data_IF_028089672569
#
_entry.id   IF_028089672569
#
_cell.length_a   1.000
_cell.length_b   1.000
_cell.length_c   1.000
_cell.angle_alpha   90.00
_cell.angle_beta   90.00
_cell.angle_gamma   90.00
#
_symmetry.space_group_name_H-M   'P 1'
#
loop_
_entity.id
_entity.type
_entity.pdbx_description
1 polymer ?
#
# COMPACT_ATOMS: atom_id res chain seq x y z
N UNK A 1 -6.30 17.57 14.17
CA UNK A 1 -7.29 18.08 12.80
C UNK A 1 -6.13 19.24 12.71
N UNK A 2 -6.15 20.59 13.05
CA UNK A 2 -4.61 21.73 12.78
C UNK A 2 -3.23 20.92 12.08
N UNK A 3 -2.64 20.62 12.55
CA UNK A 3 -1.64 19.95 12.02
C UNK A 3 -1.37 19.19 10.49
N UNK A 4 -3.04 18.53 10.95
CA UNK A 4 -2.81 17.29 9.00
C UNK A 4 -3.15 18.11 7.84
N UNK A 5 -3.72 19.29 8.17
CA UNK A 5 -4.19 20.43 6.63
C UNK A 5 -2.96 21.06 6.51
N UNK A 6 -2.16 21.16 7.44
CA UNK A 6 -1.01 21.99 7.61
C UNK A 6 -0.12 21.23 6.95
N UNK A 7 0.28 19.81 7.04
CA UNK A 7 1.10 19.15 6.61
C UNK A 7 0.89 18.96 5.06
N UNK A 8 -0.69 18.82 4.55
CA UNK A 8 -1.02 18.39 3.38
C UNK A 8 -1.07 19.14 2.28
N UNK A 9 -1.32 20.68 2.81
CA UNK A 9 -0.76 22.23 2.03
C UNK A 9 0.46 21.95 1.71
N UNK A 10 1.29 21.98 2.98
CA UNK A 10 3.00 22.16 2.53
C UNK A 10 3.54 20.85 1.65
N UNK A 11 2.77 19.74 1.64
CA UNK A 11 3.22 18.86 0.15
C UNK A 11 2.92 19.42 -0.68
N UNK A 12 1.62 19.67 -0.87
CA UNK A 12 0.58 20.18 -2.49
C UNK A 12 1.96 21.45 -2.56
N UNK A 13 2.22 22.44 -2.05
CA UNK A 13 2.65 23.31 -2.11
C UNK A 13 4.63 23.21 -2.63
N UNK A 14 4.85 22.00 -1.73
CA UNK A 14 6.37 21.17 -2.41
C UNK A 14 6.13 20.64 -3.39
N UNK A 15 5.30 19.75 -3.95
CA UNK A 15 5.22 18.90 -5.25
C UNK A 15 5.21 20.11 -6.71
N UNK A 16 4.66 21.17 -6.28
CA UNK A 16 4.30 22.75 -7.41
C UNK A 16 5.88 23.28 -7.70
N UNK A 17 6.43 23.59 -6.42
CA UNK A 17 7.97 24.42 -6.58
C UNK A 17 8.84 23.08 -7.13
N UNK A 18 8.67 21.65 -6.57
CA UNK A 18 9.72 21.17 -7.08
C UNK A 18 9.30 20.43 -9.02
N UNK A 19 8.16 20.54 -9.03
CA UNK A 19 8.41 21.13 -10.78
C UNK A 19 8.62 21.62 -11.56
N UNK A 20 8.36 22.82 -10.89
CA UNK A 20 9.00 24.11 -11.26
C UNK A 20 10.22 23.95 -11.44
N UNK A 21 11.21 23.80 -10.43
CA UNK A 21 12.40 24.41 -10.53
C UNK A 21 13.11 22.62 -11.18
N UNK A 22 12.82 21.65 -10.70
CA UNK A 22 13.70 20.20 -11.26
C UNK A 22 12.90 19.83 -12.21
N UNK A 23 11.76 20.34 -12.81
CA UNK A 23 10.58 19.52 -14.21
C UNK A 23 9.54 18.23 -13.25
N UNK A 24 10.31 17.92 -12.35
CA UNK A 24 8.91 16.92 -11.67
C UNK A 24 9.27 16.51 -10.54
N UNK A 25 8.35 16.72 -9.41
CA UNK A 25 8.47 16.38 -8.21
C UNK A 25 8.38 14.42 -8.20
N UNK A 26 8.95 13.91 -6.77
CA UNK A 26 9.21 12.46 -5.98
C UNK A 26 8.22 12.23 -5.37
N UNK A 27 7.31 11.74 -5.06
CA UNK A 27 6.59 11.15 -4.05
C UNK A 27 7.27 10.18 -3.24
N UNK A 28 7.68 10.30 -2.62
CA UNK A 28 8.55 9.18 -1.36
C UNK A 28 7.77 8.53 -0.76
N UNK A 29 7.37 7.15 -0.71
CA UNK A 29 6.84 6.49 0.59
C UNK A 29 7.72 5.24 1.02
N UNK A 30 7.69 5.52 2.19
CA UNK A 30 8.70 4.64 2.82
C UNK A 30 8.05 3.02 3.28
N UNK A 31 8.34 2.33 3.12
CA UNK A 31 8.00 0.80 4.07
C UNK A 31 7.64 1.32 5.37
N UNK A 32 6.84 0.72 5.41
CA UNK A 32 5.97 0.16 7.16
C UNK A 32 5.80 -1.18 7.86
N UNK A 33 7.36 -1.90 6.75
CA UNK A 33 7.51 -3.52 7.74
C UNK A 33 6.46 -4.38 6.69
N UNK A 34 5.08 -4.20 6.13
CA UNK A 34 4.71 -4.93 5.07
C UNK A 34 4.34 -4.59 4.04
N UNK A 35 4.23 -3.58 4.06
CA UNK A 35 3.95 -2.71 2.13
C UNK A 35 5.48 -2.24 1.88
N UNK A 36 6.08 -3.02 0.93
CA UNK A 36 7.18 -2.28 0.00
C UNK A 36 7.12 -0.48 -0.38
N UNK A 37 8.36 -0.32 0.36
CA UNK A 37 8.77 1.17 -0.09
C UNK A 37 8.10 1.31 -1.50
N UNK A 38 8.08 2.50 -2.21
CA UNK A 38 7.46 3.18 -3.36
C UNK A 38 7.83 4.23 -3.39
N UNK A 39 8.42 4.87 -4.83
CA UNK A 39 9.22 6.07 -5.30
C UNK A 39 7.85 6.68 -6.92
N UNK A 40 7.36 7.26 -6.83
CA UNK A 40 6.84 7.89 -8.02
C UNK A 40 6.94 9.48 -8.58
N UNK A 41 6.82 9.64 -9.68
CA UNK A 41 7.20 11.35 -10.43
C UNK A 41 6.02 11.91 -10.22
N UNK A 42 5.91 12.87 -10.40
CA UNK A 42 4.98 13.88 -10.78
C UNK A 42 5.40 15.32 -11.72
N UNK A 43 4.72 15.16 -12.84
CA UNK A 43 5.30 15.77 -13.57
C UNK A 43 6.16 16.25 -14.90
N UNK A 44 6.60 14.81 -15.03
CA UNK A 44 6.57 14.66 -16.04
C UNK A 44 5.88 14.20 -17.43
N UNK A 45 4.50 13.85 -17.49
CA UNK A 45 3.51 14.15 -18.39
C UNK A 45 3.18 15.04 -18.49
N UNK A 46 3.47 16.26 -17.53
CA UNK A 46 3.29 18.00 -18.26
C UNK A 46 4.18 17.77 -18.52
N UNK A 47 5.62 18.46 -18.28
CA UNK A 47 6.85 18.94 -18.72
C UNK A 47 7.15 18.47 -20.38
N UNK A 48 7.32 16.88 -20.08
CA UNK A 48 7.38 16.16 -21.19
C UNK A 48 6.79 15.35 -22.35
N UNK A 49 5.69 15.10 -22.06
CA UNK A 49 4.43 14.28 -22.33
C UNK A 49 4.84 12.65 -22.51
N UNK A 50 5.40 12.02 -21.43
CA UNK A 50 6.29 11.23 -20.69
C UNK A 50 5.24 11.02 -19.96
N UNK A 51 4.95 9.34 -19.53
CA UNK A 51 4.07 8.87 -18.70
C UNK A 51 4.60 8.85 -17.32
N UNK A 52 4.34 9.26 -16.43
CA UNK A 52 4.80 9.18 -14.94
C UNK A 52 5.43 7.66 -14.80
N UNK A 53 6.25 7.84 -13.66
CA UNK A 53 6.97 6.49 -13.27
C UNK A 53 7.09 6.45 -11.84
N UNK A 54 6.70 4.67 -11.80
CA UNK A 54 6.43 4.39 -10.20
C UNK A 54 7.72 3.14 -10.12
N UNK A 55 7.99 3.16 -8.94
CA UNK A 55 9.48 1.76 -8.76
C UNK A 55 9.17 1.56 -7.20
N UNK A 56 9.13 -0.02 -7.00
CA UNK A 56 9.08 -0.23 -5.61
C UNK A 56 10.38 -0.96 -5.47
N UNK A 57 10.52 -1.04 -3.73
CA UNK A 57 10.95 -2.10 -3.84
C UNK A 57 12.44 -2.38 -3.00
N UNK A 58 13.14 -1.31 -3.61
CA UNK A 58 14.72 -0.54 -3.61
C UNK A 58 14.20 0.24 -2.31
N UNK A 59 15.43 0.98 -1.50
CA UNK A 59 15.85 1.76 -0.79
C UNK A 59 15.16 3.06 -1.47
N UNK A 60 14.30 4.18 -0.59
CA UNK A 60 14.01 5.13 -1.67
C UNK A 60 15.59 6.34 -1.83
N UNK A 61 15.96 5.96 -1.86
CA UNK A 61 17.22 6.75 -1.86
C UNK A 61 17.93 6.71 -3.54
N UNK A 62 17.87 5.33 -3.55
CA UNK A 62 18.46 4.53 -4.67
C UNK A 62 17.26 4.51 -5.46
N UNK A 63 15.85 4.55 -5.58
CA UNK A 63 14.88 5.12 -6.21
C UNK A 63 14.88 6.15 -6.92
N UNK A 64 14.68 7.07 -5.73
CA UNK A 64 15.01 8.65 -6.08
C UNK A 64 16.07 8.84 -6.94
N UNK A 65 17.46 8.62 -7.12
CA UNK A 65 18.62 8.46 -7.42
C UNK A 65 18.13 8.40 -9.51
N UNK A 66 17.34 6.74 -9.35
CA UNK A 66 17.21 6.67 -10.64
C UNK A 66 16.12 6.82 -11.24
N UNK A 67 14.99 7.28 -10.31
CA UNK A 67 14.01 8.48 -11.45
C UNK A 67 14.82 9.33 -11.73
N UNK A 68 15.44 10.76 -11.06
CA UNK A 68 15.96 11.26 -10.76
C UNK A 68 17.32 11.58 -12.70
N UNK A 69 17.39 10.37 -12.55
CA UNK A 69 18.26 9.68 -13.61
C UNK A 69 17.31 9.52 -15.25
N UNK A 70 16.34 9.02 -14.84
CA UNK A 70 15.48 9.16 -15.89
C UNK A 70 15.05 10.03 -16.47
N UNK A 71 14.63 11.16 -15.44
CA UNK A 71 14.13 12.65 -15.91
C UNK A 71 14.87 13.34 -16.75
N UNK A 72 16.22 13.48 -16.15
CA UNK A 72 17.09 14.26 -17.27
C UNK A 72 17.37 13.49 -18.22
N UNK A 73 17.50 12.07 -18.29
CA UNK A 73 17.38 11.80 -19.83
C UNK A 73 16.27 12.09 -20.81
N UNK A 74 14.61 11.97 -20.03
CA UNK A 74 13.55 12.21 -20.59
C UNK A 74 14.19 13.81 -20.89
N UNK A 75 14.65 14.53 -20.34
CA UNK A 75 14.85 16.19 -21.02
C UNK A 75 15.43 16.21 -21.48
N UNK A 76 16.65 15.29 -22.31
CA UNK A 76 17.06 15.24 -23.75
C UNK A 76 16.32 14.93 -24.29
N UNK A 77 14.83 14.30 -24.24
CA UNK A 77 14.15 13.79 -25.47
C UNK A 77 14.07 12.56 -25.49
N UNK A 78 15.04 11.49 -24.71
CA UNK A 78 14.93 10.07 -24.67
C UNK A 78 13.45 9.77 -24.34
N UNK A 79 12.52 8.51 -24.67
CA UNK A 79 11.27 8.01 -23.76
C UNK A 79 11.58 6.45 -24.10
N UNK A 80 10.40 6.15 -23.01
CA UNK A 80 11.08 4.70 -22.82
C UNK A 80 9.48 4.15 -22.55
N UNK A 81 9.61 2.94 -23.49
CA UNK A 81 8.77 2.53 -24.30
C UNK A 81 7.91 0.71 -23.41
N UNK A 82 6.88 0.78 -23.61
CA UNK A 82 6.07 -0.73 -23.33
C UNK A 82 7.18 -1.84 -23.28
N UNK A 83 7.45 -3.04 -22.60
CA UNK A 83 7.94 -4.05 -22.81
C UNK A 83 9.34 -4.45 -23.22
N UNK A 84 9.87 -3.02 -23.76
CA UNK A 84 11.29 -2.87 -23.83
C UNK A 84 11.96 -2.81 -22.37
N UNK A 85 13.15 -3.60 -22.56
CA UNK A 85 14.60 -4.06 -21.89
C UNK A 85 15.39 -2.79 -22.05
N UNK A 86 15.68 -2.09 -20.98
CA UNK A 86 17.08 -0.84 -20.55
C UNK A 86 18.15 -1.58 -20.00
N UNK A 87 19.51 -1.37 -20.42
CA UNK A 87 20.72 -1.39 -20.00
C UNK A 87 21.34 -0.05 -19.60
N UNK A 88 22.11 -0.22 -18.36
CA UNK A 88 22.57 0.97 -17.77
C UNK A 88 21.66 2.03 -17.07
N UNK A 89 20.81 1.59 -16.76
CA UNK A 89 20.38 2.52 -15.85
C UNK A 89 20.37 1.99 -14.53
N UNK A 90 20.01 0.63 -14.18
CA UNK A 90 20.39 0.00 -13.17
C UNK A 90 22.00 -0.80 -13.11
N UNK A 91 22.88 -0.72 -11.77
CA UNK A 91 24.07 -0.70 -12.62
C UNK A 91 23.94 -2.83 -12.33
N UNK A 92 24.59 -3.34 -13.45
CA UNK A 92 24.76 -4.43 -13.90
C UNK A 92 23.20 -5.84 -14.10
N UNK A 93 22.17 -4.74 -14.45
CA UNK A 93 20.67 -5.20 -14.49
C UNK A 93 20.27 -4.20 -15.46
N UNK A 94 19.19 -5.12 -16.55
CA UNK A 94 18.74 -4.40 -17.19
C UNK A 94 17.33 -4.28 -16.55
N UNK A 95 16.36 -3.45 -16.93
CA UNK A 95 14.93 -2.38 -16.22
C UNK A 95 13.92 -2.91 -17.68
N UNK A 96 12.77 -2.95 -17.12
CA UNK A 96 11.42 -3.48 -18.22
C UNK A 96 10.29 -2.69 -17.79
N UNK A 97 9.69 -1.86 -18.33
CA UNK A 97 8.51 -0.53 -18.04
C UNK A 97 7.45 -1.63 -18.79
N UNK A 98 6.34 -1.71 -17.42
CA UNK A 98 5.37 -1.63 -17.70
C UNK A 98 4.44 -1.61 -18.04
N UNK A 99 2.80 -1.45 -18.16
CA UNK A 99 1.87 -0.12 -18.27
C UNK A 99 1.39 0.00 -16.55
N UNK A 100 0.87 0.85 -15.73
CA UNK A 100 0.18 0.36 -14.74
C UNK A 100 -1.32 0.55 -14.95
N UNK A 101 -2.18 -0.53 -14.93
CA UNK A 101 -3.62 -0.54 -14.91
C UNK A 101 -4.23 0.30 -13.92
N UNK A 102 -5.14 1.44 -14.63
CA UNK A 102 -6.02 2.33 -14.25
C UNK A 102 -6.82 1.91 -12.70
N UNK A 103 -6.80 1.21 -12.37
CA UNK A 103 -8.00 0.37 -11.36
C UNK A 103 -6.81 0.67 -10.23
N UNK A 104 -5.68 0.77 -9.96
CA UNK A 104 -4.06 0.47 -9.09
C UNK A 104 -4.21 2.44 -8.80
N UNK A 105 -4.72 3.19 -9.64
CA UNK A 105 -4.29 4.64 -9.68
C UNK A 105 -5.07 5.60 -8.31
N UNK A 106 -5.89 5.34 -7.45
CA UNK A 106 -6.45 5.75 -6.24
C UNK A 106 -5.86 4.99 -5.40
N UNK A 107 -5.32 3.70 -5.56
CA UNK A 107 -4.51 3.55 -4.43
C UNK A 107 -2.87 3.85 -4.28
N UNK A 108 -2.23 4.55 -5.83
CA UNK A 108 -0.86 4.74 -5.34
C UNK A 108 -0.62 6.59 -5.57
N UNK A 109 -1.65 7.01 -6.68
CA UNK A 109 -0.97 8.04 -7.26
C UNK A 109 -2.25 9.63 -6.91
N UNK A 110 -2.59 8.91 -5.52
CA UNK A 110 -3.04 10.53 -5.01
C UNK A 110 -2.61 11.72 -5.41
N UNK A 111 -1.29 12.05 -4.70
CA UNK A 111 -0.72 13.43 -5.36
C UNK A 111 -0.91 14.00 -6.65
N UNK A 112 -0.30 12.86 -7.32
CA UNK A 112 -0.30 13.25 -8.82
C UNK A 112 -1.80 13.63 -9.53
N UNK A 113 -2.68 12.53 -8.82
CA UNK A 113 -4.39 12.48 -8.89
C UNK A 113 -4.63 14.36 -8.60
N UNK A 114 -4.26 14.89 -7.99
CA UNK A 114 -4.88 16.00 -7.35
C UNK A 114 -4.18 17.23 -7.85
N UNK A 115 -2.45 16.85 -8.50
CA UNK A 115 -2.25 17.72 -9.33
C UNK A 115 -2.62 17.73 -10.59
N UNK A 116 -3.11 16.92 -11.42
CA UNK A 116 -3.54 16.68 -12.77
C UNK A 116 -5.24 16.62 -12.50
N UNK A 117 -5.53 17.76 -11.75
CA UNK A 117 -6.92 18.58 -11.93
C UNK A 117 -8.23 17.85 -10.88
N UNK A 118 -7.96 16.31 -10.45
CA UNK A 118 -8.34 15.77 -9.25
C UNK A 118 -8.53 14.66 -10.53
N UNK A 119 -8.18 14.45 -11.34
CA UNK A 119 -8.32 13.51 -12.78
C UNK A 119 -7.46 12.23 -12.31
N UNK A 120 -7.57 11.11 -12.62
CA UNK A 120 -6.56 10.17 -13.52
C UNK A 120 -6.58 10.35 -14.53
N UNK A 121 -6.39 11.06 -15.38
CA UNK A 121 -5.85 11.41 -16.87
C UNK A 121 -4.37 11.64 -17.49
N UNK A 122 -3.46 10.32 -16.96
CA UNK A 122 -2.06 10.70 -17.62
C UNK A 122 -1.61 9.43 -17.11
N UNK A 123 -1.40 8.57 -18.01
CA UNK A 123 -0.39 7.62 -18.37
C UNK A 123 0.71 6.92 -17.23
N UNK A 124 0.78 5.96 -16.49
CA UNK A 124 1.97 5.82 -15.77
C UNK A 124 2.87 4.41 -16.32
N UNK A 125 4.32 4.41 -16.11
CA UNK A 125 4.65 3.05 -16.04
C UNK A 125 5.48 2.89 -15.18
N UNK A 126 4.94 1.04 -14.81
CA UNK A 126 5.95 1.17 -13.76
C UNK A 126 7.63 0.28 -13.79
N UNK A 127 8.47 0.74 -13.44
CA UNK A 127 10.09 0.03 -13.67
C UNK A 127 10.07 -0.93 -13.08
N UNK A 128 10.52 -2.10 -13.62
CA UNK A 128 10.28 -3.35 -13.02
C UNK A 128 12.27 -3.18 -13.00
N UNK A 129 12.10 -4.11 -12.11
CA UNK A 129 13.94 -4.94 -12.05
C UNK A 129 14.33 -6.78 -11.59
N UNK A 130 15.22 -7.34 -12.28
CA UNK A 130 15.08 -8.37 -11.83
C UNK A 130 16.21 -8.52 -10.56
N UNK A 131 15.72 -9.91 -10.46
CA UNK A 131 16.44 -10.87 -9.36
C UNK A 131 18.20 -10.98 -9.55
N UNK A 132 19.00 -11.10 -8.51
CA UNK A 132 20.75 -11.07 -9.04
C UNK A 132 20.49 -12.35 -10.18
N UNK A 133 20.11 -13.46 -10.35
CA UNK A 133 19.96 -14.25 -11.52
C UNK A 133 19.48 -13.57 -12.72
N UNK A 134 19.34 -12.06 -12.80
CA UNK A 134 18.50 -12.07 -13.98
C UNK A 134 17.28 -12.50 -13.96
N UNK A 135 16.42 -12.90 -13.18
CA UNK A 135 15.27 -13.61 -13.39
C UNK A 135 13.69 -12.40 -13.09
N UNK A 136 12.60 -12.37 -14.13
CA UNK A 136 11.95 -11.68 -13.78
C UNK A 136 10.74 -11.95 -12.84
N UNK A 137 10.23 -10.55 -12.09
CA UNK A 137 9.16 -11.47 -11.00
C UNK A 137 8.05 -12.11 -11.53
N UNK A 138 7.72 -12.31 -12.86
CA UNK A 138 6.65 -13.21 -13.17
C UNK A 138 7.48 -14.72 -13.90
N UNK A 139 8.79 -15.07 -14.22
CA UNK A 139 9.65 -15.81 -14.45
C UNK A 139 9.74 -17.13 -13.40
N UNK A 140 9.71 -17.95 -13.67
CA UNK A 140 9.72 -19.50 -12.90
C UNK A 140 11.59 -18.99 -12.46
N UNK A 141 11.25 -19.39 -10.97
CA UNK A 141 12.78 -19.35 -10.42
C UNK A 141 13.08 -17.92 -10.32
N UNK A 142 12.37 -16.84 -10.46
CA UNK A 142 12.46 -15.58 -9.84
C UNK A 142 12.56 -16.24 -8.12
N UNK A 143 13.77 -15.30 -7.49
CA UNK A 143 13.92 -15.47 -6.18
C UNK A 143 12.49 -14.95 -4.86
N UNK A 144 11.94 -16.07 -4.18
CA UNK A 144 10.65 -16.26 -3.92
C UNK A 144 10.79 -14.90 -2.55
N UNK A 145 11.72 -15.00 -2.08
CA UNK A 145 11.76 -13.43 -0.90
C UNK A 145 11.59 -12.48 -1.26
N UNK A 146 11.68 -11.94 -2.70
CA UNK A 146 10.97 -11.01 -3.13
C UNK A 146 10.22 -10.84 -4.28
N UNK A 147 9.36 -11.32 -4.32
CA UNK A 147 7.93 -11.88 -4.92
C UNK A 147 7.08 -11.01 -4.60
N UNK A 148 6.90 -9.95 -3.32
CA UNK A 148 6.22 -9.11 -3.03
C UNK A 148 6.80 -7.92 -2.53
N UNK A 149 8.31 -7.73 -3.36
CA UNK A 149 8.67 -6.62 -3.05
C UNK A 149 8.25 -5.48 -4.10
N UNK A 150 7.51 -5.99 -5.14
CA UNK A 150 7.50 -5.31 -6.16
C UNK A 150 5.98 -5.93 -6.82
N UNK A 151 4.84 -5.18 -6.41
CA UNK A 151 3.53 -5.71 -6.90
C UNK A 151 3.52 -4.91 -8.23
N UNK A 152 3.14 -5.64 -9.28
CA UNK A 152 2.73 -6.05 -10.15
C UNK A 152 1.16 -5.15 -10.97
N UNK A 153 2.23 -4.00 -11.39
CA UNK A 153 0.06 -3.12 -11.51
C UNK A 153 -0.17 -3.27 -12.65
N UNK A 154 0.04 -3.72 -13.60
CA UNK A 154 -0.21 -3.89 -14.96
C UNK A 154 -1.41 -5.38 -14.64
N UNK A 155 -1.36 -5.96 -13.79
CA UNK A 155 -2.16 -7.48 -13.46
C UNK A 155 -3.10 -7.10 -11.84
N UNK A 156 -4.11 -7.90 -11.96
CA UNK A 156 -4.10 -8.64 -10.64
C UNK A 156 -4.93 -7.65 -9.60
N UNK A 157 -5.70 -6.64 -10.41
CA UNK A 157 -6.77 -5.86 -9.88
C UNK A 157 -7.67 -6.12 -8.72
N UNK A 158 -8.21 -7.16 -9.11
CA UNK A 158 -9.11 -8.04 -8.40
C UNK A 158 -8.71 -9.00 -7.10
N UNK A 159 -7.10 -8.88 -6.73
CA UNK A 159 -6.80 -9.38 -5.34
C UNK A 159 -5.23 -8.47 -5.40
N UNK A 160 -5.68 -7.71 -4.35
CA UNK A 160 -4.70 -6.45 -4.08
C UNK A 160 -3.46 -6.71 -2.92
N UNK A 161 -3.93 -8.07 -2.32
CA UNK A 161 -3.18 -8.85 -1.28
C UNK A 161 -1.56 -9.25 -1.52
N UNK A 162 -0.53 -8.86 -1.06
CA UNK A 162 0.74 -9.09 -1.18
C UNK A 162 1.22 -10.57 -0.63
N UNK A 163 0.65 -11.45 -0.85
CA UNK A 163 0.02 -12.48 -0.30
C UNK A 163 0.16 -13.70 -1.54
N UNK A 164 -0.21 -15.42 -1.19
CA UNK A 164 0.15 -16.24 -2.48
C UNK A 164 -2.04 -16.37 -2.20
N UNK A 165 -2.45 -16.19 -3.57
CA UNK A 165 -4.05 -16.75 -3.41
C UNK A 165 -4.01 -17.89 -2.49
N UNK A 166 -3.65 -18.73 -2.63
CA UNK A 166 -4.24 -19.72 -2.05
C UNK A 166 -3.71 -19.67 0.15
N UNK A 167 -2.85 -18.59 0.20
CA UNK A 167 -2.84 -18.45 1.78
C UNK A 167 -4.03 -18.79 2.67
N UNK A 168 -3.69 -20.07 3.65
CA UNK A 168 -4.66 -20.20 4.09
C UNK A 168 -5.17 -19.13 5.32
N UNK A 169 -6.43 -18.40 5.40
CA UNK A 169 -6.89 -17.22 6.51
C UNK A 169 -7.87 -17.58 7.62
N UNK A 170 -7.89 -17.00 8.40
CA UNK A 170 -8.99 -17.84 9.60
C UNK A 170 -10.06 -16.70 9.69
N UNK A 171 -11.51 -17.45 9.21
CA UNK A 171 -12.82 -17.07 9.09
C UNK A 171 -13.87 -17.59 10.25
N UNK A 172 -14.99 -17.14 10.36
CA UNK A 172 -16.01 -18.42 10.47
C UNK A 172 -16.99 -19.03 10.13
N UNK A 173 -17.70 -19.87 10.46
CA UNK A 173 -18.66 -20.51 9.34
C UNK A 173 -19.46 -19.70 8.75
N UNK A 174 -19.95 -18.73 9.59
CA UNK A 174 -20.87 -17.86 9.19
C UNK A 174 -21.31 -16.67 8.49
N UNK A 175 -19.42 -16.14 8.53
CA UNK A 175 -18.58 -15.52 7.31
C UNK A 175 -18.76 -15.67 5.97
N UNK A 176 -17.97 -17.32 6.13
CA UNK A 176 -18.23 -17.77 5.07
C UNK A 176 -19.18 -18.36 4.03
N UNK A 177 -20.88 -18.76 4.91
CA UNK A 177 -21.94 -18.83 4.71
C UNK A 177 -22.58 -17.41 3.91
N UNK A 178 -21.88 -16.25 3.94
CA UNK A 178 -21.97 -15.44 3.28
C UNK A 178 -22.64 -14.21 4.37
N UNK A 179 -22.29 -14.01 5.34
CA UNK A 179 -22.87 -12.76 6.26
C UNK A 179 -21.68 -11.61 6.27
N UNK A 180 -21.88 -10.71 6.34
CA UNK A 180 -20.95 -9.53 6.24
C UNK A 180 -19.50 -9.55 7.02
N UNK A 181 -18.40 -9.57 6.22
CA UNK A 181 -17.06 -9.48 7.35
C UNK A 181 -17.45 -8.02 7.38
N UNK A 182 -17.43 -7.67 8.40
CA UNK A 182 -17.24 -6.51 9.35
C UNK A 182 -16.29 -6.17 10.00
N UNK A 183 -15.03 -7.32 10.48
CA UNK A 183 -13.66 -7.04 11.32
C UNK A 183 -12.69 -7.59 9.88
N UNK A 184 -11.49 -7.24 10.55
CA UNK A 184 -10.40 -8.18 9.61
C UNK A 184 -8.93 -7.53 10.46
N UNK A 185 -8.36 -8.38 10.77
CA UNK A 185 -7.29 -8.46 11.78
C UNK A 185 -5.90 -9.34 11.13
N UNK A 186 -5.07 -8.33 10.79
CA UNK A 186 -3.53 -8.64 10.63
C UNK A 186 -2.84 -8.71 12.20
N UNK A 187 -2.63 -9.73 12.51
CA UNK A 187 -2.04 -10.19 13.63
C UNK A 187 -0.38 -9.52 13.69
N UNK A 188 0.10 -9.63 14.68
CA UNK A 188 1.97 -9.37 14.83
C UNK A 188 2.86 -11.05 14.00
N UNK A 189 1.73 -11.84 14.04
CA UNK A 189 2.48 -12.75 13.18
C UNK A 189 2.22 -13.04 11.87
N UNK A 190 1.49 -12.15 11.37
CA UNK A 190 1.18 -12.11 9.76
C UNK A 190 0.39 -12.92 9.57
N UNK A 191 -0.94 -13.40 10.61
CA UNK A 191 -1.94 -14.53 9.78
C UNK A 191 -3.26 -13.19 9.34
N UNK A 192 -3.64 -13.41 8.95
CA UNK A 192 -4.93 -12.98 8.20
C UNK A 192 -6.44 -13.35 8.98
N UNK A 193 -7.47 -12.40 9.06
CA UNK A 193 -8.44 -13.02 9.81
C UNK A 193 -10.04 -12.04 9.72
N UNK A 194 -10.73 -12.72 9.38
CA UNK A 194 -12.07 -12.23 8.48
C UNK A 194 -13.12 -12.25 9.22
N UNK A 195 -14.34 -11.46 10.06
CA UNK A 195 -15.28 -11.87 10.95
C UNK A 195 -16.07 -10.90 10.55
N UNK A 196 -17.42 -11.54 10.86
CA UNK A 196 -18.42 -10.72 11.12
C UNK A 196 -19.22 -10.11 12.42
N UNK A 197 -17.77 -10.43 13.80
CA UNK A 197 -18.06 -9.60 15.13
C UNK A 197 -16.84 -9.45 15.49
N UNK A 198 -16.26 -8.63 16.19
CA UNK A 198 -15.04 -8.03 16.96
C UNK A 198 -14.30 -9.47 17.34
N UNK A 199 -15.37 -10.30 18.01
CA UNK A 199 -14.54 -11.46 18.88
C UNK A 199 -15.36 -12.48 18.62
N UNK A 200 -15.00 -13.14 17.87
CA UNK A 200 -15.70 -14.23 16.73
C UNK A 200 -15.53 -15.93 17.99
N UNK A 201 -16.29 -16.26 17.99
CA UNK A 201 -16.11 -17.76 18.85
C UNK A 201 -15.62 -18.67 18.02
N UNK A 202 -14.42 -19.42 18.57
CA UNK A 202 -13.43 -19.80 18.35
C UNK A 202 -13.97 -21.69 17.80
N UNK A 203 -15.12 -21.77 18.39
CA UNK A 203 -16.04 -23.24 18.38
C UNK A 203 -16.34 -22.94 16.70
N UNK A 204 -16.42 -22.04 16.10
CA UNK A 204 -16.69 -21.52 14.89
C UNK A 204 -15.88 -21.16 13.46
N UNK A 205 -14.98 -21.17 14.20
CA UNK A 205 -13.41 -21.06 13.37
C UNK A 205 -13.29 -22.13 11.87
N UNK A 206 -13.31 -21.21 10.89
CA UNK A 206 -13.19 -21.74 9.76
C UNK A 206 -11.15 -21.48 8.85
N UNK A 207 -10.94 -22.37 9.12
CA UNK A 207 -9.51 -21.86 7.84
C UNK A 207 -9.89 -21.96 5.75
N UNK A 208 -9.49 -21.20 5.23
CA UNK A 208 -9.96 -21.12 4.11
C UNK A 208 -8.85 -20.91 3.35
N UNK A 209 -9.18 -20.80 2.15
CA UNK A 209 -8.18 -19.55 0.99
C UNK A 209 -8.51 -18.02 0.86
N UNK A 210 -7.41 -17.87 1.14
CA UNK A 210 -7.54 -15.98 1.04
C UNK A 210 -8.46 -15.71 0.09
N UNK A 211 -8.14 -16.20 -1.67
CA UNK A 211 -8.72 -15.90 -2.65
C UNK A 211 -10.43 -16.15 -2.47
N UNK A 212 -10.82 -17.21 -2.43
CA UNK A 212 -12.11 -17.89 -1.66
C UNK A 212 -13.07 -16.45 -1.01
N UNK A 213 -12.22 -15.90 0.26
CA UNK A 213 -12.67 -14.78 1.32
C UNK A 213 -12.90 -13.29 0.13
N UNK A 214 -12.00 -13.52 -0.82
CA UNK A 214 -12.00 -12.16 -1.31
C UNK A 214 -12.52 -12.30 -2.66
N UNK A 215 -13.33 -13.54 -3.20
CA UNK A 215 -14.28 -13.62 -3.99
C UNK A 215 -15.61 -13.81 -3.74
N UNK A 216 -15.76 -13.97 -2.17
CA UNK A 216 -16.89 -13.77 -1.83
C UNK A 216 -17.13 -12.33 -1.32
N UNK A 217 -16.57 -11.32 -0.64
CA UNK A 217 -16.80 -9.91 -0.80
C UNK A 217 -15.03 -9.60 -1.67
N UNK A 218 -15.26 -9.04 -2.36
CA UNK A 218 -14.47 -8.04 -3.21
C UNK A 218 -14.06 -6.64 -2.92
N UNK A 219 -15.25 -5.73 -1.53
CA UNK A 219 -14.27 -4.66 -1.33
C UNK A 219 -13.36 -5.01 -0.12
N UNK A 220 -13.19 -5.93 0.10
CA UNK A 220 -12.14 -6.44 1.06
C UNK A 220 -10.39 -6.36 0.57
N UNK A 221 -10.42 -6.27 -0.77
CA UNK A 221 -9.39 -5.65 -1.43
C UNK A 221 -9.14 -3.79 -1.14
N UNK A 222 -9.79 -3.36 -0.15
CA UNK A 222 -10.20 -1.83 0.36
C UNK A 222 -8.82 -1.84 1.36
N UNK A 223 -9.02 -3.08 2.32
CA UNK A 223 -7.93 -3.29 3.21
C UNK A 223 -6.63 -4.04 3.24
N UNK A 224 -6.58 -4.31 2.04
CA UNK A 224 -5.15 -5.21 1.41
C UNK A 224 -3.86 -4.42 2.48
N UNK A 225 -3.76 -3.33 3.08
CA UNK A 225 -2.63 -2.82 3.37
C UNK A 225 -2.65 -3.11 4.82
N UNK A 226 -3.20 -3.39 5.56
CA UNK A 226 -3.57 -3.26 7.52
C UNK A 226 -1.88 -3.93 7.51
N UNK A 227 -1.24 -3.43 8.32
CA UNK A 227 0.11 -3.58 8.36
C UNK A 227 -0.27 -4.85 9.83
N UNK A 228 1.28 -5.21 10.03
CA UNK A 228 1.07 -6.19 11.68
C UNK A 228 0.40 -5.44 12.66
N UNK A 229 -0.24 -6.44 13.44
CA UNK A 229 -0.71 -5.96 14.72
C UNK A 229 -2.12 -4.52 14.12
N UNK A 230 -2.52 -4.60 13.17
CA UNK A 230 -3.54 -4.08 12.49
C UNK A 230 -4.93 -4.43 12.82
N UNK A 231 -5.79 -3.86 12.86
CA UNK A 231 -7.50 -4.08 12.54
C UNK A 231 -8.48 -3.06 12.27
N UNK A 232 -8.89 -3.51 10.96
CA UNK A 232 -9.87 -2.90 10.11
C UNK A 232 -11.70 -3.14 10.65
N UNK A 233 -12.29 -2.45 11.07
CA UNK A 233 -13.90 -2.50 11.02
C UNK A 233 -14.52 -1.52 10.24
N UNK A 234 -16.00 -1.91 9.84
CA UNK A 234 -16.80 -1.52 9.24
C UNK A 234 -18.56 -1.49 9.96
N UNK A 235 -19.15 -0.97 9.11
CA UNK A 235 -20.35 -1.01 9.95
C UNK A 235 -21.50 -2.00 8.92
N UNK A 236 -21.30 -2.14 7.33
CA UNK A 236 -21.70 -2.41 6.46
C UNK A 236 -20.96 -3.03 5.21
N UNK A 237 -21.43 -3.97 4.47
CA UNK A 237 -20.53 -4.07 3.05
C UNK A 237 -20.47 -2.73 2.25
N UNK A 238 -18.90 -2.56 1.50
CA UNK A 238 -19.26 -0.96 1.21
C UNK A 238 -18.58 0.15 2.15
N UNK A 239 -18.67 -0.24 2.86
CA UNK A 239 -19.28 1.42 3.92
C UNK A 239 -17.86 1.44 4.16
N UNK A 240 -16.71 2.62 4.63
CA UNK A 240 -15.77 3.05 5.03
C UNK A 240 -15.59 2.22 5.88
N UNK A 241 -14.27 1.73 6.21
CA UNK A 241 -12.94 1.22 7.09
C UNK A 241 -12.47 2.14 8.03
N UNK A 242 -13.00 1.90 9.43
CA UNK A 242 -11.78 2.68 10.35
C UNK A 242 -10.88 1.36 10.76
N UNK A 243 -9.59 2.20 10.76
CA UNK A 243 -8.36 1.13 11.00
C UNK A 243 -7.93 1.65 12.69
N UNK A 244 -7.88 0.62 13.66
CA UNK A 244 -7.01 0.81 15.10
C UNK A 244 -6.07 -0.28 15.09
N UNK A 245 -4.65 0.31 15.88
CA UNK A 245 -3.48 -0.83 16.06
C UNK A 245 -4.40 -1.70 17.06
N UNK A 246 -3.81 -2.97 17.22
CA UNK A 246 -4.25 -4.06 17.88
C UNK A 246 -3.32 -3.62 19.84
N UNK A 247 -4.11 -3.19 20.47
CA UNK A 247 -2.96 -3.52 21.76
C UNK A 247 -3.18 -4.74 22.14
N UNK A 248 -2.01 -5.29 21.72
CA UNK A 248 -1.97 -7.35 22.41
C UNK A 248 -2.76 -6.52 24.05
N UNK A 249 -2.61 -7.69 24.96
CA UNK A 249 -2.93 -7.22 26.24
C UNK A 249 -1.38 -7.36 26.33
N UNK A 250 -0.58 -6.43 26.66
CA UNK A 250 0.71 -6.67 27.19
C UNK A 250 0.45 -7.60 28.73
N UNK A 251 0.95 -8.95 28.44
CA UNK A 251 1.27 -9.81 29.72
C UNK A 251 1.78 -9.19 30.77
N UNK A 252 1.16 -8.36 31.24
CA UNK A 252 1.34 -7.69 32.74
C UNK A 252 2.13 -8.69 33.38
N UNK A 253 3.46 -9.03 33.60
CA UNK A 253 4.99 -9.31 34.18
C UNK A 253 4.25 -8.94 35.76
N UNK A 254 3.55 -9.95 36.43
CA UNK A 254 2.87 -9.73 37.86
C UNK A 254 4.67 -9.40 38.31
N UNK A 255 5.21 -8.31 38.63
CA UNK A 255 5.74 -7.66 39.64
C UNK A 255 5.16 -7.18 40.71
N UNK A 256 4.52 -7.71 41.65
CA UNK A 256 2.92 -7.12 42.22
C UNK A 256 3.54 -5.88 42.92
N UNK A 257 2.35 -4.78 42.61
CA UNK A 257 2.32 -3.75 43.64
C UNK A 257 0.92 -3.57 43.75
N UNK A 258 -0.07 -3.74 44.45
CA UNK A 258 -1.30 -3.43 45.29
C UNK A 258 -1.30 -1.57 44.38
N UNK A 259 -2.11 -1.40 43.01
CA UNK A 259 -2.87 -0.12 42.82
C UNK A 259 -3.94 -0.13 41.55
N UNK A 260 -5.36 -0.05 42.13
CA UNK A 260 -6.89 -0.05 41.17
C UNK A 260 -6.47 0.85 40.98
N UNK A 261 -6.36 0.82 39.62
CA UNK A 261 -6.65 1.90 38.20
C UNK A 261 -8.29 2.17 37.60
N UNK A 262 -9.02 2.70 37.75
CA UNK A 262 -10.02 3.02 37.72
C UNK A 262 -10.30 2.89 36.03
N UNK A 263 -11.92 2.32 35.74
CA UNK A 263 -12.70 2.81 34.62
C UNK A 263 -12.05 3.97 33.57
N UNK A 264 -11.77 5.02 34.34
CA UNK A 264 -11.97 6.62 33.86
C UNK A 264 -10.44 6.95 33.89
N UNK A 265 -9.46 5.91 34.52
CA UNK A 265 -8.16 6.53 33.58
C UNK A 265 -7.90 5.72 32.23
N UNK A 266 -8.61 4.60 31.52
CA UNK A 266 -8.61 3.89 30.46
C UNK A 266 -9.45 4.76 29.53
N UNK A 267 -10.22 5.59 29.97
CA UNK A 267 -10.82 6.23 28.56
C UNK A 267 -9.71 7.41 28.48
N UNK A 268 -9.10 7.96 29.10
CA UNK A 268 -8.06 9.24 29.08
C UNK A 268 -6.66 8.57 27.95
N UNK A 269 -6.75 7.44 27.91
CA UNK A 269 -5.26 6.92 26.97
C UNK A 269 -5.96 6.49 25.78
N UNK A 270 -7.07 6.13 25.80
CA UNK A 270 -8.00 5.86 24.68
C UNK A 270 -8.08 7.02 23.25
N UNK A 271 -7.86 8.46 23.95
CA UNK A 271 -8.39 9.81 23.21
C UNK A 271 -6.23 10.40 22.80
N UNK A 272 -5.46 9.13 22.90
CA UNK A 272 -4.29 9.84 22.43
C UNK A 272 -3.45 8.66 21.24
N UNK A 273 -3.91 7.84 21.00
CA UNK A 273 -3.43 6.86 20.19
C UNK A 273 -4.30 6.80 18.51
N UNK A 274 -4.33 7.82 18.15
CA UNK A 274 -4.95 8.20 16.82
C UNK A 274 -3.78 8.62 15.31
N UNK A 275 -2.93 7.77 15.31
CA UNK A 275 -2.46 7.70 14.09
C UNK A 275 -3.37 7.74 12.56
N UNK A 276 -3.69 8.27 12.56
CA UNK A 276 -4.68 7.48 10.85
C UNK A 276 -3.38 7.16 10.10
N UNK A 277 -3.60 5.76 9.46
CA UNK A 277 -3.22 4.88 8.61
C UNK A 277 -3.09 5.64 6.72
N UNK A 278 -1.55 6.12 6.80
CA UNK A 278 -1.61 6.61 5.78
C UNK A 278 -1.80 5.90 4.17
N UNK A 279 -2.81 4.97 4.10
CA UNK A 279 -3.88 4.56 3.00
C UNK A 279 -4.96 4.98 3.16
N UNK A 280 -5.34 4.95 4.57
CA UNK A 280 -6.81 5.84 4.93
C UNK A 280 -6.88 7.23 4.60
N UNK A 281 -5.76 7.68 4.50
CA UNK A 281 -5.60 9.15 3.82
C UNK A 281 -5.51 9.05 2.85
N UNK A 282 -4.90 8.60 1.53
CA UNK A 282 -4.54 8.72 0.50
C UNK A 282 -6.46 8.44 -0.29
N UNK A 283 -6.87 7.59 0.26
CA UNK A 283 -8.49 7.30 0.12
C UNK A 283 -9.39 8.03 0.14
N UNK A 284 -9.02 9.22 1.72
CA UNK A 284 -9.91 10.42 1.82
C UNK A 284 -9.52 11.54 1.39
N UNK A 285 -8.73 11.28 0.43
CA UNK A 285 -8.32 12.37 -0.70
C UNK A 285 -9.58 12.50 -2.02
N UNK A 286 -10.19 11.52 -2.16
CA UNK A 286 -11.19 11.34 -3.63
C UNK A 286 -12.58 11.10 -3.15
N UNK A 287 -12.82 11.40 -1.97
CA UNK A 287 -14.09 10.95 -1.02
C UNK A 287 -14.53 13.08 -0.97
#
# INVERSE_FOLDING_TARGET
MENHEEHDKQAKERIVNDIKEYDCHLALFESDGYSPAFVYTIGLYEKFQHPEIILFGLKTDVMGHLLNGLRDEIRKGNSYKLNQKYSGLLESYEVQFLEVNKENYADYFGYAGWYYENTFDFPVLQMIWPDKESKWPWESGFNENWKFKQPLLDRNTEFKYQEEKNLGVYTTHHAFEGKPILYVHHNEDGDWQFHTEYEPKIADSKLVCLEEIIKLDPTLNEVYYLNYGQTAYRNEIGGEWTIEEYESEKEEETTGNNGYTTMADREQNLKTSNKSNFWSKLKGMWS
#
